data_IF_562940362254
#
_entry.id   IF_562940362254
#
_cell.length_a   1.000
_cell.length_b   1.000
_cell.length_c   1.000
_cell.angle_alpha   90.00
_cell.angle_beta   90.00
_cell.angle_gamma   90.00
#
_symmetry.space_group_name_H-M   'P 1'
#
loop_
_entity.id
_entity.type
_entity.pdbx_description
1 polymer ?
#
# COMPACT_ATOMS: atom_id res chain seq x y z
N UNK A 1 -43.50 22.58 -71.22
CA UNK A 1 -43.24 23.13 -69.90
C UNK A 1 -43.36 22.40 -68.88
N UNK A 2 -44.26 21.66 -68.17
CA UNK A 2 -43.79 20.50 -66.41
C UNK A 2 -42.56 19.94 -66.52
N UNK A 3 -42.12 19.45 -67.71
CA UNK A 3 -40.88 18.86 -67.60
C UNK A 3 -39.47 19.76 -67.30
N UNK A 4 -39.57 20.95 -67.16
CA UNK A 4 -38.81 22.25 -67.06
C UNK A 4 -38.69 22.12 -65.85
N UNK A 5 -39.79 22.55 -65.07
CA UNK A 5 -40.51 23.04 -63.56
C UNK A 5 -39.71 21.69 -63.00
N UNK A 6 -40.07 20.40 -63.05
CA UNK A 6 -39.60 18.88 -62.59
C UNK A 6 -37.65 19.15 -62.52
N UNK A 7 -37.41 19.39 -63.76
CA UNK A 7 -35.99 19.42 -63.81
C UNK A 7 -34.88 20.40 -62.80
N UNK A 8 -35.39 21.67 -62.75
CA UNK A 8 -35.28 22.70 -61.82
C UNK A 8 -35.44 22.01 -60.42
N UNK A 9 -36.32 21.37 -59.76
CA UNK A 9 -36.79 21.13 -58.37
C UNK A 9 -35.53 19.74 -58.05
N UNK A 10 -35.29 19.16 -59.04
CA UNK A 10 -34.57 18.03 -58.57
C UNK A 10 -33.05 18.02 -59.14
N UNK A 11 -32.97 19.55 -59.37
CA UNK A 11 -31.35 20.43 -59.34
C UNK A 11 -31.05 20.73 -57.95
N UNK A 12 -32.14 21.41 -57.24
CA UNK A 12 -32.41 22.06 -56.38
C UNK A 12 -32.09 21.23 -55.22
N UNK A 13 -32.86 20.16 -55.16
CA UNK A 13 -32.94 19.13 -54.30
C UNK A 13 -31.47 18.09 -54.07
N UNK A 14 -30.52 18.34 -55.58
CA UNK A 14 -29.21 17.78 -55.12
C UNK A 14 -28.43 18.74 -54.48
N UNK A 15 -28.67 19.96 -54.93
CA UNK A 15 -27.91 20.99 -54.00
C UNK A 15 -28.20 21.39 -53.27
N UNK A 16 -29.42 21.36 -52.31
CA UNK A 16 -29.32 20.77 -50.65
C UNK A 16 -28.88 19.86 -50.28
N UNK A 17 -29.08 18.37 -50.94
CA UNK A 17 -28.39 17.29 -50.95
C UNK A 17 -27.05 17.11 -50.40
N UNK A 18 -26.15 18.41 -51.36
CA UNK A 18 -24.44 18.34 -51.11
C UNK A 18 -24.19 19.34 -50.12
N UNK A 19 -25.06 20.11 -50.34
CA UNK A 19 -24.61 21.15 -49.08
C UNK A 19 -24.98 20.15 -47.34
N UNK A 20 -25.74 19.90 -47.38
CA UNK A 20 -26.15 18.87 -46.56
C UNK A 20 -24.73 17.78 -45.83
N UNK A 21 -23.89 16.96 -46.99
CA UNK A 21 -23.06 16.37 -46.96
C UNK A 21 -21.60 16.80 -46.73
N UNK A 22 -21.33 18.31 -47.04
CA UNK A 22 -20.09 18.98 -47.45
C UNK A 22 -20.00 20.14 -45.90
N UNK A 23 -21.22 19.72 -45.27
CA UNK A 23 -20.64 20.69 -43.57
C UNK A 23 -19.93 20.25 -43.00
N UNK A 24 -18.54 21.04 -42.64
CA UNK A 24 -17.00 19.99 -41.95
C UNK A 24 -17.39 20.10 -40.47
N UNK A 25 -18.50 20.17 -40.09
CA UNK A 25 -18.83 20.18 -38.58
C UNK A 25 -19.45 19.07 -37.78
N UNK A 26 -20.08 18.41 -38.82
CA UNK A 26 -20.42 16.76 -38.74
C UNK A 26 -19.33 15.92 -38.60
N UNK A 27 -19.09 15.60 -37.60
CA UNK A 27 -18.35 13.86 -36.89
C UNK A 27 -18.42 12.96 -38.26
N UNK A 28 -17.05 12.45 -38.72
CA UNK A 28 -17.62 11.50 -39.70
C UNK A 28 -17.91 10.62 -39.18
N UNK A 29 -19.33 10.18 -39.10
CA UNK A 29 -20.24 8.65 -39.20
C UNK A 29 -20.12 8.54 -40.66
N UNK A 30 -20.20 6.92 -40.66
CA UNK A 30 -20.34 6.44 -41.85
C UNK A 30 -21.28 6.92 -42.39
N UNK A 31 -22.16 7.33 -43.63
CA UNK A 31 -23.12 8.33 -43.97
C UNK A 31 -23.79 6.59 -44.69
N UNK A 32 -24.47 5.81 -43.98
CA UNK A 32 -24.72 4.96 -44.85
C UNK A 32 -26.19 5.64 -45.68
N UNK A 33 -25.66 5.00 -47.15
CA UNK A 33 -26.67 5.64 -47.81
C UNK A 33 -28.38 5.81 -47.99
N UNK A 34 -28.52 7.35 -47.27
CA UNK A 34 -30.47 7.17 -46.76
C UNK A 34 -31.32 7.04 -48.17
N UNK A 35 -31.70 6.08 -48.50
CA UNK A 35 -32.08 5.36 -49.88
C UNK A 35 -33.56 6.04 -50.01
N UNK A 36 -33.87 7.28 -50.41
CA UNK A 36 -35.18 7.61 -50.40
C UNK A 36 -36.04 7.30 -51.73
N UNK A 37 -37.03 6.46 -51.41
CA UNK A 37 -37.90 6.17 -52.15
C UNK A 37 -39.31 6.61 -52.58
N UNK A 38 -39.09 7.28 -53.95
CA UNK A 38 -40.25 7.84 -54.17
C UNK A 38 -41.02 6.78 -54.63
N UNK A 39 -42.29 6.10 -54.12
CA UNK A 39 -43.41 5.75 -54.47
C UNK A 39 -44.27 6.33 -55.28
N UNK A 40 -44.79 6.58 -56.46
CA UNK A 40 -45.21 7.39 -57.72
C UNK A 40 -46.18 7.49 -57.26
N UNK A 41 -46.19 8.99 -56.96
CA UNK A 41 -47.25 9.65 -57.12
C UNK A 41 -48.19 10.17 -58.85
N UNK A 42 -49.44 9.41 -59.05
CA UNK A 42 -50.16 10.03 -60.02
C UNK A 42 -50.42 11.44 -60.50
N UNK A 43 -49.84 11.92 -61.46
CA UNK A 43 -50.07 13.55 -61.05
C UNK A 43 -51.15 14.08 -62.10
N UNK A 44 -51.79 13.90 -60.77
CA UNK A 44 -53.08 15.26 -60.55
C UNK A 44 -52.78 16.14 -60.32
N UNK A 45 -53.93 17.68 -60.57
CA UNK A 45 -53.27 19.10 -60.04
C UNK A 45 -54.47 18.81 -59.02
N UNK A 46 -53.65 18.70 -57.71
CA UNK A 46 -54.21 18.68 -56.70
C UNK A 46 -53.36 18.61 -55.56
N UNK A 47 -53.12 19.53 -54.33
CA UNK A 47 -52.23 19.60 -53.42
C UNK A 47 -51.65 18.43 -52.67
N UNK A 48 -50.34 18.22 -53.30
CA UNK A 48 -49.44 16.68 -52.32
C UNK A 48 -48.93 17.18 -50.97
N UNK A 49 -49.53 17.48 -50.13
CA UNK A 49 -48.82 16.95 -48.97
C UNK A 49 -48.48 15.39 -49.14
N UNK A 50 -47.27 15.92 -49.71
CA UNK A 50 -46.94 14.25 -49.76
C UNK A 50 -45.88 13.72 -48.39
N UNK A 51 -45.94 12.46 -47.20
CA UNK A 51 -45.33 12.44 -46.05
C UNK A 51 -44.10 11.35 -46.52
N UNK A 52 -42.81 11.86 -46.81
CA UNK A 52 -41.34 11.12 -47.11
C UNK A 52 -41.35 9.99 -45.62
N UNK A 53 -41.59 9.42 -46.09
CA UNK A 53 -41.13 7.97 -44.40
C UNK A 53 -39.64 7.82 -45.05
N UNK A 54 -38.63 7.38 -44.30
CA UNK A 54 -37.58 6.89 -44.28
C UNK A 54 -37.85 5.51 -43.73
N UNK A 55 -36.91 4.30 -44.56
CA UNK A 55 -36.95 3.15 -44.61
C UNK A 55 -35.91 2.96 -43.60
N UNK A 56 -36.09 3.14 -41.97
CA UNK A 56 -34.98 3.00 -41.14
C UNK A 56 -34.37 0.92 -40.59
N UNK A 57 -35.48 0.30 -41.11
CA UNK A 57 -35.42 -1.35 -41.21
C UNK A 57 -34.19 -1.88 -40.75
N UNK A 58 -33.17 -1.11 -42.17
CA UNK A 58 -31.69 -2.14 -42.47
C UNK A 58 -30.97 -0.76 -41.25
N UNK A 59 -31.27 -0.33 -40.57
CA UNK A 59 -29.98 0.82 -39.63
C UNK A 59 -30.17 0.08 -38.88
N UNK A 60 -28.67 0.10 -38.31
CA UNK A 60 -28.21 -0.28 -37.14
C UNK A 60 -27.65 0.61 -36.38
N UNK A 61 -27.49 0.81 -35.01
CA UNK A 61 -27.22 1.40 -34.24
C UNK A 61 -25.59 1.60 -34.50
N UNK A 62 -25.23 3.08 -34.27
CA UNK A 62 -23.52 3.16 -34.43
C UNK A 62 -23.01 2.42 -33.56
N UNK A 63 -21.95 2.26 -33.16
CA UNK A 63 -21.35 1.41 -32.10
C UNK A 63 -19.92 2.66 -32.24
N UNK A 64 -19.23 2.40 -31.08
CA UNK A 64 -18.19 3.21 -30.67
C UNK A 64 -16.68 2.67 -31.11
N UNK A 65 -15.84 3.38 -31.85
CA UNK A 65 -15.01 2.87 -32.78
C UNK A 65 -13.66 2.91 -31.03
N UNK A 66 -12.63 2.10 -31.00
CA UNK A 66 -11.45 1.97 -30.34
C UNK A 66 -11.00 2.96 -30.22
N UNK A 67 -10.89 4.27 -31.67
CA UNK A 67 -10.19 5.61 -31.37
C UNK A 67 -11.15 6.53 -30.69
N UNK A 68 -12.21 6.63 -30.23
CA UNK A 68 -13.27 7.05 -29.64
C UNK A 68 -12.66 7.44 -27.99
N UNK A 69 -12.60 8.70 -27.73
CA UNK A 69 -12.24 8.64 -26.46
C UNK A 69 -12.94 10.19 -25.19
N UNK A 70 -13.23 9.36 -23.92
CA UNK A 70 -13.69 10.32 -23.29
C UNK A 70 -12.55 10.83 -21.98
N UNK A 71 -13.14 12.00 -21.47
CA UNK A 71 -12.53 12.37 -20.68
C UNK A 71 -12.85 12.20 -19.08
N UNK A 72 -11.88 11.62 -18.27
CA UNK A 72 -12.36 10.81 -17.19
C UNK A 72 -11.17 11.27 -15.79
N UNK A 73 -11.69 12.37 -14.94
CA UNK A 73 -11.69 12.75 -14.00
C UNK A 73 -11.35 11.95 -12.76
N UNK A 74 -10.55 11.84 -12.50
CA UNK A 74 -10.44 10.89 -10.91
C UNK A 74 -9.43 11.81 -9.97
N UNK A 75 -10.31 11.84 -8.85
CA UNK A 75 -9.64 13.32 -7.91
C UNK A 75 -9.27 14.49 -8.65
N UNK A 76 -7.69 15.32 -8.84
CA UNK A 76 -7.65 16.54 -10.44
C UNK A 76 -7.30 15.85 -10.83
N UNK A 77 -7.03 14.63 -11.62
CA UNK A 77 -6.70 14.18 -13.07
C UNK A 77 -7.39 14.20 -13.82
N UNK A 78 -7.51 14.92 -14.97
CA UNK A 78 -8.20 14.59 -15.83
C UNK A 78 -7.39 13.86 -16.99
N UNK A 79 -7.86 12.83 -17.70
CA UNK A 79 -7.00 12.48 -18.69
C UNK A 79 -8.23 11.71 -20.00
N UNK A 80 -7.79 11.98 -21.18
CA UNK A 80 -8.80 11.33 -22.29
C UNK A 80 -8.56 9.39 -22.21
N UNK A 81 -9.22 8.96 -21.75
CA UNK A 81 -9.64 7.36 -21.97
C UNK A 81 -10.32 7.18 -22.99
N UNK A 82 -9.40 6.19 -24.19
CA UNK A 82 -10.05 5.34 -24.98
C UNK A 82 -10.86 3.96 -25.24
N UNK A 83 -11.55 3.56 -25.64
CA UNK A 83 -12.01 1.98 -25.54
C UNK A 83 -10.97 1.39 -26.20
N UNK A 84 -10.72 -0.08 -25.18
CA UNK A 84 -9.70 -0.51 -25.61
C UNK A 84 -10.07 -1.43 -26.83
N UNK A 85 -11.07 -1.68 -27.25
CA UNK A 85 -11.71 -2.16 -28.48
C UNK A 85 -12.87 -1.44 -28.52
N UNK A 86 -13.47 -2.10 -29.78
CA UNK A 86 -14.92 -1.27 -30.40
C UNK A 86 -16.00 -1.51 -29.73
N UNK A 87 -16.70 -1.00 -29.27
CA UNK A 87 -18.10 -1.15 -28.54
C UNK A 87 -19.33 -0.85 -29.20
N UNK A 88 -20.08 -2.41 -29.20
CA UNK A 88 -21.48 -2.14 -29.74
C UNK A 88 -22.11 -0.72 -28.92
N UNK A 89 -23.45 -0.66 -30.00
CA UNK A 89 -24.64 0.43 -29.14
C UNK A 89 -25.29 -0.59 -27.75
N UNK A 90 -24.96 -0.15 -26.75
CA UNK A 90 -25.05 -0.55 -25.61
C UNK A 90 -24.25 -1.00 -24.40
N UNK A 91 -23.31 -1.01 -25.42
CA UNK A 91 -21.77 -1.64 -24.79
C UNK A 91 -21.38 -0.97 -24.14
N UNK A 92 -20.21 -1.80 -23.01
CA UNK A 92 -19.41 -1.17 -21.70
C UNK A 92 -18.23 -1.85 -21.46
N UNK A 93 -17.13 -1.10 -21.18
CA UNK A 93 -15.80 -1.35 -20.72
C UNK A 93 -15.48 -0.83 -18.99
N UNK A 94 -15.43 -2.08 -18.22
CA UNK A 94 -14.59 -1.48 -16.91
C UNK A 94 -13.08 -0.88 -17.27
N UNK A 95 -12.72 0.18 -16.68
CA UNK A 95 -11.38 0.29 -16.31
C UNK A 95 -10.98 0.30 -14.94
N UNK A 96 -9.61 0.58 -14.41
CA UNK A 96 -9.26 0.61 -12.87
C UNK A 96 -8.85 2.15 -12.47
N UNK A 97 -9.35 2.41 -11.67
CA UNK A 97 -9.42 3.89 -11.20
C UNK A 97 -7.59 4.53 -11.12
N UNK A 98 -7.18 3.19 -11.11
CA UNK A 98 -5.42 3.66 -10.98
C UNK A 98 -4.62 3.84 -11.78
N UNK A 99 -5.31 3.64 -13.47
CA UNK A 99 -4.88 4.20 -14.97
C UNK A 99 -5.42 5.53 -14.92
N UNK A 100 -5.98 5.83 -14.16
CA UNK A 100 -6.21 7.27 -14.42
C UNK A 100 -5.21 8.35 -13.34
N UNK A 101 -5.50 7.86 -11.93
CA UNK A 101 -4.50 8.18 -10.78
C UNK A 101 -4.34 7.34 -10.09
N UNK A 102 -2.96 7.33 -9.81
CA UNK A 102 -2.42 6.35 -8.94
C UNK A 102 -2.41 6.23 -7.70
N UNK A 103 -3.29 7.04 -7.21
CA UNK A 103 -3.51 7.20 -6.01
C UNK A 103 -5.02 6.57 -5.42
N UNK A 104 -5.64 6.20 -6.55
CA UNK A 104 -7.18 5.83 -6.21
C UNK A 104 -6.95 4.18 -6.89
N UNK A 105 -8.03 3.72 -6.47
CA UNK A 105 -8.69 2.31 -6.53
C UNK A 105 -10.34 2.06 -7.15
N UNK A 106 -10.75 1.18 -7.22
CA UNK A 106 -12.03 1.06 -8.03
C UNK A 106 -11.98 0.70 -9.59
N UNK A 107 -13.27 1.06 -9.56
CA UNK A 107 -13.61 0.50 -11.09
C UNK A 107 -14.46 1.71 -11.92
N UNK A 108 -14.11 2.21 -12.92
CA UNK A 108 -15.28 2.75 -13.49
C UNK A 108 -15.85 2.42 -15.16
N UNK A 109 -16.64 2.50 -15.26
CA UNK A 109 -17.06 2.33 -16.65
C UNK A 109 -17.20 3.27 -17.78
N UNK A 110 -17.16 2.92 -18.92
CA UNK A 110 -16.81 3.58 -20.07
C UNK A 110 -18.30 3.20 -20.68
N UNK A 111 -19.39 3.16 -21.08
CA UNK A 111 -20.50 2.56 -22.21
C UNK A 111 -20.42 3.53 -23.17
N UNK A 112 -21.10 2.82 -24.57
CA UNK A 112 -21.19 3.39 -25.72
C UNK A 112 -22.66 3.79 -26.18
N UNK A 113 -22.95 4.54 -26.33
CA UNK A 113 -24.49 5.15 -26.71
C UNK A 113 -25.07 5.70 -28.26
N UNK A 114 -24.87 4.97 -29.21
CA UNK A 114 -25.38 5.57 -30.52
C UNK A 114 -24.16 6.27 -31.46
N UNK A 115 -22.88 5.53 -30.96
CA UNK A 115 -21.68 5.88 -31.41
C UNK A 115 -20.71 7.07 -30.99
N UNK A 116 -21.17 7.44 -29.63
CA UNK A 116 -20.31 8.58 -28.36
C UNK A 116 -20.29 7.61 -27.15
N UNK A 117 -19.11 7.58 -26.82
CA UNK A 117 -18.76 7.19 -25.38
C UNK A 117 -18.85 8.47 -24.39
N UNK A 118 -19.42 7.78 -23.37
CA UNK A 118 -19.65 8.41 -22.14
C UNK A 118 -19.71 7.14 -20.49
N UNK A 119 -19.44 8.50 -19.26
CA UNK A 119 -18.33 7.62 -18.36
C UNK A 119 -20.10 6.85 -17.83
N UNK A 120 -20.20 6.01 -17.77
CA UNK A 120 -21.43 5.51 -16.90
C UNK A 120 -21.53 5.73 -15.47
N UNK A 121 -20.68 4.95 -15.13
CA UNK A 121 -20.62 4.68 -13.43
C UNK A 121 -18.74 4.72 -13.04
N UNK A 122 -18.47 5.74 -12.01
CA UNK A 122 -17.61 5.64 -11.38
C UNK A 122 -17.55 5.55 -9.37
N UNK A 123 -16.97 4.31 -9.30
CA UNK A 123 -17.18 3.86 -7.64
C UNK A 123 -15.12 4.06 -7.28
N UNK A 124 -14.67 4.86 -7.99
CA UNK A 124 -13.02 5.68 -7.18
C UNK A 124 -12.90 5.85 -5.98
N UNK A 125 -12.26 5.58 -5.05
CA UNK A 125 -12.11 5.47 -3.75
C UNK A 125 -10.31 5.76 -3.80
N UNK A 126 -10.21 6.73 -3.02
CA UNK A 126 -8.24 7.02 -2.43
C UNK A 126 -7.46 5.33 -1.80
N UNK A 127 -6.82 4.99 -2.21
CA UNK A 127 -6.11 3.67 -1.69
C UNK A 127 -6.10 3.91 -0.48
N UNK A 128 -6.38 2.70 0.28
CA UNK A 128 -5.92 2.74 1.81
C UNK A 128 -4.19 2.52 1.54
N UNK A 129 -2.98 2.96 3.04
CA UNK A 129 -1.98 2.36 2.75
C UNK A 129 -1.86 0.94 3.14
N UNK A 130 -1.60 0.22 2.54
CA UNK A 130 -1.10 -1.32 2.75
C UNK A 130 0.10 -1.44 3.69
N UNK A 131 -0.20 -2.58 4.53
CA UNK A 131 1.26 -2.96 5.50
C UNK A 131 2.43 -3.33 4.56
N UNK A 132 2.56 -3.51 3.64
CA UNK A 132 3.55 -3.40 2.84
C UNK A 132 4.19 -2.29 2.09
N UNK A 133 3.22 -1.18 2.32
CA UNK A 133 3.90 0.30 1.71
C UNK A 133 4.34 0.64 2.85
N UNK A 134 5.63 1.93 2.44
CA UNK A 134 6.42 2.35 3.24
C UNK A 134 6.75 3.47 3.55
N UNK A 135 7.73 4.16 4.48
CA UNK A 135 8.12 5.72 4.47
C UNK A 135 9.86 5.40 5.04
N UNK A 136 10.32 6.14 4.41
CA UNK A 136 11.57 6.64 5.12
C UNK A 136 11.32 7.53 6.31
N UNK A 137 11.79 7.30 7.44
CA UNK A 137 11.73 8.23 8.39
C UNK A 137 13.45 8.18 9.33
N UNK A 138 13.73 9.19 9.95
CA UNK A 138 14.51 9.50 11.14
C UNK A 138 14.23 9.13 12.36
N UNK A 139 15.01 8.49 13.46
CA UNK A 139 14.75 8.30 14.81
C UNK A 139 15.90 8.63 15.18
N UNK A 140 16.69 10.15 15.67
CA UNK A 140 17.70 10.40 16.72
C UNK A 140 19.11 10.22 15.58
N UNK A 141 18.43 10.43 14.23
CA UNK A 141 19.92 10.97 13.13
C UNK A 141 20.37 9.09 12.75
N UNK A 142 19.84 7.88 13.14
CA UNK A 142 19.50 6.99 12.50
C UNK A 142 18.28 7.44 11.35
N UNK A 143 18.38 6.57 10.27
CA UNK A 143 17.16 6.50 8.82
C UNK A 143 16.89 5.33 8.65
N UNK A 144 15.44 4.29 8.33
CA UNK A 144 15.21 3.47 8.03
C UNK A 144 14.12 3.08 7.10
N UNK A 145 13.43 2.50 7.07
CA UNK A 145 12.11 2.77 6.01
C UNK A 145 10.72 2.18 7.55
N UNK A 146 10.09 2.81 7.94
CA UNK A 146 8.56 2.00 8.44
C UNK A 146 7.69 1.64 7.75
N UNK A 147 7.13 0.48 8.10
CA UNK A 147 6.03 -0.43 7.49
C UNK A 147 4.64 -0.04 8.57
N UNK A 148 3.54 0.31 7.85
CA UNK A 148 2.44 0.06 9.05
C UNK A 148 2.30 -1.56 9.25
N UNK A 149 1.60 -1.36 10.69
CA UNK A 149 1.71 -2.66 11.05
C UNK A 149 0.23 -3.45 10.85
N UNK A 150 -0.92 -2.45 10.07
CA UNK A 150 -1.90 -3.19 9.57
C UNK A 150 -2.30 -1.87 8.70
N UNK A 151 -3.28 -2.51 7.42
CA UNK A 151 -3.77 -0.92 6.71
C UNK A 151 -4.29 0.12 7.10
N UNK A 152 -3.64 1.26 7.11
CA UNK A 152 -4.27 2.29 7.14
C UNK A 152 -4.98 2.89 6.07
N UNK A 153 -6.64 3.41 6.75
CA UNK A 153 -7.63 3.95 5.42
C UNK A 153 -6.99 5.67 4.87
N UNK A 154 -7.12 5.67 4.13
CA UNK A 154 -7.02 6.74 3.50
C UNK A 154 -7.29 8.26 4.56
N UNK A 155 -7.09 9.41 4.73
CA UNK A 155 -7.20 10.40 6.15
C UNK A 155 -6.76 10.15 7.52
N UNK A 156 -6.62 8.87 7.67
CA UNK A 156 -6.65 7.97 9.17
C UNK A 156 -4.97 8.13 9.51
N UNK A 157 -4.64 7.48 10.74
CA UNK A 157 -3.54 7.27 11.18
C UNK A 157 -3.19 5.68 11.72
N UNK A 158 -2.25 5.40 12.02
CA UNK A 158 -1.86 3.94 12.11
C UNK A 158 -0.27 4.40 12.49
N UNK A 159 0.20 2.94 12.94
CA UNK A 159 1.74 2.70 13.86
C UNK A 159 2.25 1.45 12.82
N UNK A 160 3.92 2.10 12.87
CA UNK A 160 5.09 1.36 11.97
C UNK A 160 5.88 0.76 14.09
N UNK A 161 6.68 -0.12 13.74
CA UNK A 161 7.64 0.47 14.52
C UNK A 161 8.65 0.71 15.02
N UNK A 162 9.27 1.73 15.75
CA UNK A 162 10.47 2.56 16.20
C UNK A 162 11.92 1.56 15.66
N UNK A 163 11.66 0.31 16.02
CA UNK A 163 12.93 -1.00 15.64
C UNK A 163 13.08 -0.70 14.23
N UNK A 164 12.39 -0.44 13.21
CA UNK A 164 12.60 -0.49 12.32
C UNK A 164 13.45 1.00 11.36
N UNK A 165 12.98 1.54 11.99
CA UNK A 165 14.08 3.38 11.99
C UNK A 165 15.55 3.28 12.56
N UNK A 166 15.49 2.61 13.90
CA UNK A 166 16.38 2.77 14.72
C UNK A 166 16.19 1.38 16.03
N UNK A 167 16.84 0.23 15.89
CA UNK A 167 16.87 -0.83 16.53
C UNK A 167 17.19 -0.47 17.57
N UNK A 168 17.92 0.78 18.24
CA UNK A 168 18.06 0.89 19.45
C UNK A 168 16.58 1.28 20.45
N UNK A 169 15.77 1.96 19.32
CA UNK A 169 14.17 2.02 19.56
C UNK A 169 13.69 0.70 20.07
N UNK A 170 12.26 1.06 21.00
CA UNK A 170 11.22 0.36 20.83
C UNK A 170 9.47 1.67 21.02
N UNK A 171 8.45 0.75 20.61
CA UNK A 171 7.44 1.42 21.13
C UNK A 171 7.09 1.73 19.43
N UNK A 172 5.77 2.11 19.73
CA UNK A 172 5.28 2.66 18.15
C UNK A 172 5.49 4.13 17.55
N UNK A 173 5.82 4.17 16.25
CA UNK A 173 5.96 5.19 15.21
C UNK A 173 4.80 5.26 14.73
N UNK A 174 4.22 6.64 14.79
CA UNK A 174 2.81 7.21 14.31
C UNK A 174 2.90 7.38 12.99
N UNK A 175 2.22 6.49 12.21
CA UNK A 175 2.19 6.46 10.37
C UNK A 175 0.74 7.66 10.07
N UNK A 176 0.67 8.10 9.19
CA UNK A 176 -0.63 8.72 8.55
C UNK A 176 -0.99 8.45 7.02
N UNK A 177 -2.15 8.47 6.67
CA UNK A 177 -2.30 7.56 5.23
C UNK A 177 -2.59 8.93 4.82
N UNK A 178 -2.24 9.55 3.94
CA UNK A 178 -2.84 10.96 3.56
C UNK A 178 -2.77 10.89 1.60
N UNK A 179 -4.10 10.55 1.33
CA UNK A 179 -4.31 10.60 0.17
C UNK A 179 -3.65 9.52 -0.49
N UNK A 180 -3.87 8.11 -0.35
CA UNK A 180 -2.69 7.02 -0.31
C UNK A 180 -1.52 7.00 -0.47
N UNK A 181 -0.89 7.94 -0.11
CA UNK A 181 0.77 8.39 0.76
C UNK A 181 0.74 8.05 1.80
N UNK A 182 1.89 7.15 2.23
CA UNK A 182 2.35 6.73 3.80
C UNK A 182 3.04 7.91 3.97
N UNK A 183 2.90 8.75 4.93
CA UNK A 183 3.70 9.31 5.58
C UNK A 183 4.06 9.14 6.92
N UNK A 184 5.56 8.93 7.38
CA UNK A 184 5.79 9.43 8.70
C UNK A 184 5.37 10.65 9.36
N UNK A 185 4.57 10.08 11.06
CA UNK A 185 4.31 11.30 12.09
C UNK A 185 5.48 11.47 13.02
N UNK A 186 4.82 11.53 14.46
CA UNK A 186 4.88 11.83 15.45
C UNK A 186 6.13 10.05 15.94
N UNK A 187 7.03 10.47 16.37
CA UNK A 187 8.14 9.88 17.04
C UNK A 187 7.55 9.53 19.02
N UNK A 188 7.39 10.40 19.13
CA UNK A 188 6.94 10.59 20.72
C UNK A 188 6.66 9.70 21.37
N UNK A 189 6.25 8.12 21.13
CA UNK A 189 6.05 7.06 21.66
C UNK A 189 7.44 6.35 21.49
N UNK A 190 8.05 6.90 20.74
CA UNK A 190 9.59 5.81 20.39
C UNK A 190 10.34 5.94 22.18
N UNK A 191 10.95 4.58 22.38
CA UNK A 191 11.53 4.96 23.55
C UNK A 191 13.18 4.02 23.38
N UNK A 192 14.12 4.54 23.79
CA UNK A 192 15.47 4.13 24.17
C UNK A 192 15.52 2.63 24.58
N UNK A 193 15.48 1.66 24.06
CA UNK A 193 15.68 0.17 24.74
C UNK A 193 17.10 0.39 25.30
N UNK A 194 17.26 -1.09 26.51
CA UNK A 194 18.19 -1.53 26.66
C UNK A 194 19.03 -2.42 26.35
N UNK A 195 20.01 -1.63 25.44
CA UNK A 195 20.63 -3.00 24.91
C UNK A 195 22.07 -3.90 25.13
N UNK A 196 21.97 -5.18 25.03
CA UNK A 196 23.48 -5.99 25.59
C UNK A 196 24.74 -5.58 25.50
N UNK A 197 25.07 -4.28 24.65
CA UNK A 197 26.20 -3.66 24.51
C UNK A 197 26.56 -2.77 25.17
N UNK A 198 25.72 -1.37 25.60
CA UNK A 198 25.56 -0.19 25.36
C UNK A 198 24.77 0.23 26.85
N UNK A 199 24.23 -0.85 27.57
CA UNK A 199 23.85 -0.61 28.52
C UNK A 199 24.17 -1.54 29.86
N UNK A 200 24.65 -1.01 30.77
CA UNK A 200 25.11 -1.68 31.80
C UNK A 200 24.96 -0.95 33.16
N UNK A 201 24.81 -1.46 34.07
CA UNK A 201 24.38 -1.10 35.45
C UNK A 201 24.97 -1.99 36.25
N UNK A 202 25.10 -1.47 37.98
CA UNK A 202 25.71 -1.97 39.23
C UNK A 202 25.10 -3.07 39.81
N UNK A 203 25.09 -3.92 40.31
CA UNK A 203 24.80 -4.91 40.98
C UNK A 203 25.81 -5.06 42.21
N UNK A 204 25.13 -5.38 43.53
CA UNK A 204 26.27 -5.30 44.59
C UNK A 204 25.67 -6.65 45.24
N UNK A 205 26.91 -7.93 44.99
CA UNK A 205 26.48 -8.84 45.66
C UNK A 205 27.72 -9.55 46.80
N UNK A 206 27.19 -9.71 47.83
CA UNK A 206 28.21 -10.29 49.00
C UNK A 206 29.10 -8.97 49.36
N UNK A 207 28.52 -7.54 49.07
CA UNK A 207 29.50 -6.32 49.43
C UNK A 207 30.52 -5.78 48.51
N UNK A 208 30.57 -6.68 47.19
CA UNK A 208 31.20 -6.29 46.34
C UNK A 208 30.30 -5.61 44.89
N UNK A 209 30.47 -5.03 44.09
CA UNK A 209 29.79 -3.88 42.76
C UNK A 209 30.28 -4.77 41.92
N UNK A 210 29.41 -5.23 40.85
CA UNK A 210 30.04 -5.86 39.83
C UNK A 210 29.06 -5.43 38.46
N UNK A 211 29.64 -4.70 37.38
CA UNK A 211 28.93 -4.67 36.53
C UNK A 211 28.07 -5.60 35.35
N UNK A 212 26.77 -5.44 35.25
CA UNK A 212 25.64 -6.40 34.84
C UNK A 212 24.91 -5.37 33.62
N UNK A 213 25.05 -5.98 32.60
CA UNK A 213 24.41 -5.94 31.48
C UNK A 213 23.31 -7.13 30.97
N UNK A 214 22.43 -6.73 30.24
CA UNK A 214 21.02 -7.28 30.17
C UNK A 214 21.41 -9.04 29.31
N UNK A 215 21.28 -10.20 29.20
CA UNK A 215 21.55 -11.15 28.59
C UNK A 215 20.75 -10.98 26.81
N UNK A 216 19.72 -10.25 26.78
CA UNK A 216 19.44 -9.55 25.70
C UNK A 216 18.98 -8.05 25.83
N UNK A 217 18.48 -7.75 24.86
CA UNK A 217 17.80 -6.43 24.64
C UNK A 217 16.22 -6.29 25.33
N UNK A 218 16.28 -5.35 26.60
CA UNK A 218 15.22 -5.02 26.80
C UNK A 218 14.29 -4.09 26.54
N UNK A 219 13.10 -3.85 26.32
CA UNK A 219 12.16 -2.89 25.98
C UNK A 219 11.79 -1.95 26.85
N UNK A 220 11.88 -0.49 26.72
CA UNK A 220 11.24 0.33 27.56
C UNK A 220 10.19 -0.06 28.21
N UNK A 221 10.50 0.51 29.74
CA UNK A 221 9.19 -0.50 30.71
C UNK A 221 9.26 -1.62 30.99
N UNK A 222 9.70 -2.92 29.95
CA UNK A 222 10.66 -4.24 30.29
C UNK A 222 11.13 -5.09 31.72
N UNK A 223 11.16 -5.88 31.80
CA UNK A 223 12.15 -6.47 32.79
C UNK A 223 12.76 -7.91 32.11
N UNK A 224 14.17 -7.68 32.42
CA UNK A 224 15.01 -8.47 31.88
C UNK A 224 15.45 -9.28 32.85
N UNK A 225 16.53 -10.30 32.58
CA UNK A 225 17.68 -10.93 33.65
C UNK A 225 18.63 -11.06 33.14
N UNK A 226 19.51 -11.33 33.75
CA UNK A 226 21.39 -12.20 33.65
C UNK A 226 21.21 -12.81 34.72
N UNK A 227 21.78 -13.98 34.32
CA UNK A 227 22.44 -15.06 35.05
C UNK A 227 23.83 -14.77 36.04
N UNK A 228 23.41 -15.03 37.44
CA UNK A 228 24.91 -14.55 38.13
C UNK A 228 25.97 -15.04 38.10
N UNK A 229 26.11 -16.05 37.21
CA UNK A 229 27.59 -16.49 36.62
C UNK A 229 28.44 -16.33 35.33
N UNK A 230 27.65 -15.64 34.80
CA UNK A 230 27.81 -14.26 33.74
C UNK A 230 28.63 -13.27 34.41
N UNK A 231 27.83 -12.65 35.61
CA UNK A 231 28.42 -11.32 36.43
C UNK A 231 29.56 -12.02 37.16
N UNK A 232 29.39 -13.03 37.94
CA UNK A 232 30.45 -13.16 39.25
C UNK A 232 30.42 -14.87 38.88
N UNK A 233 31.97 -15.37 38.46
CA UNK A 233 32.48 -16.94 38.29
C UNK A 233 32.08 -17.35 39.90
N UNK A 234 31.33 -18.68 39.48
CA UNK A 234 30.76 -19.57 41.02
C UNK A 234 29.76 -18.74 41.44
N UNK A 235 28.68 -18.10 41.09
CA UNK A 235 27.60 -17.90 41.64
C UNK A 235 26.53 -18.32 40.92
N UNK A 236 25.11 -18.94 41.57
CA UNK A 236 24.24 -19.19 40.65
C UNK A 236 22.47 -18.42 41.29
N UNK A 237 21.25 -18.78 40.16
CA UNK A 237 20.43 -17.71 40.16
C UNK A 237 21.03 -16.77 39.17
N UNK A 238 19.66 -15.12 39.29
CA UNK A 238 19.97 -14.58 38.64
C UNK A 238 19.98 -12.80 38.90
N UNK A 239 19.98 -12.04 38.49
CA UNK A 239 20.09 -10.62 38.27
C UNK A 239 18.84 -10.01 38.13
N UNK A 240 16.99 -9.50 38.33
CA UNK A 240 16.59 -8.76 37.44
C UNK A 240 16.77 -7.33 37.17
N UNK A 241 16.36 -7.53 35.84
CA UNK A 241 17.04 -5.78 35.21
C UNK A 241 15.70 -5.24 34.86
N UNK A 242 15.81 -3.85 34.81
CA UNK A 242 14.55 -3.00 34.51
C UNK A 242 15.12 -1.91 33.66
N UNK A 243 14.39 -1.94 32.17
CA UNK A 243 14.90 -0.91 31.50
C UNK A 243 13.94 0.59 31.43
N UNK A 244 14.50 1.33 31.59
CA UNK A 244 13.77 2.77 31.46
C UNK A 244 14.49 3.68 30.54
N UNK A 245 14.19 3.74 29.47
CA UNK A 245 14.34 4.72 28.63
C UNK A 245 16.08 4.56 28.22
N UNK A 246 16.57 3.96 28.08
CA UNK A 246 17.90 3.09 27.49
C UNK A 246 18.58 2.86 29.32
N UNK A 247 17.90 3.60 30.47
CA UNK A 247 18.20 3.43 31.68
C UNK A 247 18.43 2.17 32.38
N UNK A 248 19.57 1.04 32.43
CA UNK A 248 19.34 0.05 33.05
C UNK A 248 19.69 0.29 34.76
N UNK A 249 18.23 -0.62 35.20
CA UNK A 249 18.56 -0.67 36.51
C UNK A 249 18.24 -2.08 37.00
N UNK A 250 19.19 -2.55 38.19
CA UNK A 250 19.20 -3.60 38.80
C UNK A 250 17.41 -3.31 39.99
N UNK A 251 16.21 -4.61 39.75
CA UNK A 251 15.16 -4.60 40.69
C UNK A 251 15.61 -5.28 42.30
N UNK A 252 16.25 -7.08 41.64
CA UNK A 252 16.16 -7.59 42.82
C UNK A 252 18.02 -8.55 42.27
N UNK A 253 18.08 -9.22 42.71
CA UNK A 253 18.98 -10.44 42.55
C UNK A 253 18.84 -11.50 43.76
N UNK A 254 18.82 -12.80 43.25
CA UNK A 254 19.32 -13.82 44.36
C UNK A 254 20.52 -14.98 43.96
N UNK A 255 21.49 -14.20 43.37
CA UNK A 255 22.73 -14.60 43.59
C UNK A 255 23.41 -15.32 44.47
N UNK A 256 23.75 -16.51 44.57
CA UNK A 256 24.65 -17.55 45.70
C UNK A 256 25.42 -18.10 44.93
N UNK A 257 26.69 -18.22 46.01
CA UNK A 257 27.59 -19.27 45.59
C UNK A 257 27.11 -20.35 45.15
N UNK A 258 27.63 -20.93 43.89
CA UNK A 258 27.11 -22.21 43.79
C UNK A 258 28.02 -23.30 44.88
N UNK A 259 27.23 -24.39 44.93
CA UNK A 259 27.38 -25.36 45.93
C UNK A 259 28.82 -26.22 45.15
N UNK A 260 30.00 -26.46 45.84
CA UNK A 260 30.83 -26.90 45.29
C UNK A 260 30.44 -28.29 44.04
N UNK A 261 31.41 -28.58 42.70
CA UNK A 261 31.36 -29.94 42.99
C UNK A 261 31.06 -30.88 43.42
N UNK A 262 30.40 -31.87 44.09
CA UNK A 262 30.66 -33.19 45.16
C UNK A 262 31.79 -33.96 43.89
N UNK A 263 32.67 -34.35 44.20
CA UNK A 263 33.81 -35.40 43.76
C UNK A 263 34.43 -34.32 43.09
N UNK A 264 34.96 -33.14 42.92
CA UNK A 264 36.35 -32.52 42.21
C UNK A 264 37.45 -32.79 42.99
N UNK A 265 38.07 -33.50 42.79
CA UNK A 265 39.62 -34.21 43.95
C UNK A 265 40.03 -32.80 43.56
N UNK A 266 40.73 -32.23 44.39
CA UNK A 266 41.55 -31.07 44.57
C UNK A 266 43.04 -31.73 44.26
N UNK A 267 43.46 -31.97 43.26
CA UNK A 267 45.06 -32.13 43.17
C UNK A 267 45.76 -30.74 43.28
N UNK A 268 46.30 -30.38 45.22
CA UNK A 268 47.15 -29.77 45.19
C UNK A 268 48.98 -30.06 45.44
N UNK A 269 49.51 -29.61 44.85
CA UNK A 269 50.92 -29.95 44.56
C UNK A 269 51.51 -29.23 45.79
N UNK A 270 52.06 -29.58 46.65
CA UNK A 270 53.20 -28.96 47.75
C UNK A 270 54.54 -29.53 48.12
N UNK A 271 54.99 -28.51 47.48
CA UNK A 271 56.45 -29.11 47.41
C UNK A 271 57.11 -30.35 46.47
N UNK A 272 56.02 -30.54 45.78
CA UNK A 272 56.38 -31.72 44.87
C UNK A 272 55.89 -33.13 45.08
N UNK A 273 54.65 -33.14 46.08
CA UNK A 273 53.86 -34.54 46.19
C UNK A 273 52.85 -33.77 45.53
N UNK A 274 52.08 -34.49 44.57
CA UNK A 274 50.46 -34.61 44.57
C UNK A 274 49.63 -35.65 45.04
N UNK A 275 48.69 -34.30 46.59
CA UNK A 275 47.93 -35.32 47.07
C UNK A 275 46.69 -35.44 46.67
N UNK A 276 45.80 -36.51 46.31
CA UNK A 276 44.42 -36.86 46.01
C UNK A 276 43.63 -36.88 47.14
N UNK A 277 42.81 -35.90 47.15
CA UNK A 277 41.67 -36.79 48.79
C UNK A 277 40.57 -36.07 48.03
N UNK A 278 39.60 -37.22 48.30
CA UNK A 278 38.14 -36.94 48.66
C UNK A 278 37.82 -36.54 50.30
N UNK A 279 37.00 -35.51 50.39
CA UNK A 279 36.45 -34.79 51.68
C UNK A 279 36.62 -35.34 52.55
N UNK A 280 36.84 -37.03 52.91
CA UNK A 280 36.74 -37.37 53.97
C UNK A 280 38.13 -38.31 54.61
N UNK A 281 39.59 -37.90 54.57
CA UNK A 281 40.16 -38.79 54.60
C UNK A 281 41.21 -38.33 53.60
N UNK A 282 42.47 -37.33 54.43
CA UNK A 282 44.16 -37.17 53.71
C UNK A 282 45.20 -38.85 54.54
N UNK A 283 45.62 -39.49 53.61
CA UNK A 283 46.39 -40.39 54.02
C UNK A 283 47.31 -39.83 52.61
N UNK A 284 48.65 -40.01 53.69
CA UNK A 284 49.58 -39.30 53.00
C UNK A 284 50.63 -40.58 52.51
N UNK A 285 50.42 -41.05 51.14
CA UNK A 285 51.38 -42.18 51.04
C UNK A 285 52.70 -41.74 50.49
N UNK A 286 53.74 -42.11 51.54
CA UNK A 286 54.93 -41.67 51.09
C UNK A 286 56.13 -43.10 50.36
#
# INVERSE_FOLDING_TARGET
MVAQHVREKLDLLASIWNRVVSSPSATKGPVDALRLTLSDATIGPLSHTGTLTADTSSCSERGCLASDTVDVTVGSTTTAKATTEALAHGGSIQQECEAVNSQYTGTLTIACALGAVSLSDMSCSVKPCEPWDFVAASLQGASGLLYPSAQILSGATGVGECGDVNVEYSGDFELACNNGMLEAGSSDACRQTCSTYGSSTTVTIDGQSYSVAPSARIAHGAAGSQACGNVVYGYGGEVSLQCNDGSLTVTSHNCQPEPCPVGLLMQGTIYGVTAVGDTVGWSVVG
#
